data_IF_389233852043
#
_entry.id   IF_389233852043
#
_cell.length_a   1.000
_cell.length_b   1.000
_cell.length_c   1.000
_cell.angle_alpha   90.00
_cell.angle_beta   90.00
_cell.angle_gamma   90.00
#
_symmetry.space_group_name_H-M   'P 1'
#
loop_
_entity.id
_entity.type
_entity.pdbx_description
1 polymer ?
#
# COMPACT_ATOMS: atom_id res chain seq x y z
N UNK A 1 -13.16 -61.09 -19.55
CA UNK A 1 -13.68 -60.27 -20.36
C UNK A 1 -14.01 -59.46 -19.32
N UNK A 2 -13.63 -58.01 -18.22
CA UNK A 2 -14.11 -57.44 -17.63
C UNK A 2 -13.88 -56.60 -18.33
N UNK A 3 -14.54 -55.25 -18.49
CA UNK A 3 -14.63 -53.75 -19.03
C UNK A 3 -13.85 -52.92 -18.16
N UNK A 4 -13.07 -52.19 -18.43
CA UNK A 4 -12.64 -51.38 -17.74
C UNK A 4 -13.74 -49.59 -17.80
N UNK A 5 -14.25 -49.71 -16.32
CA UNK A 5 -15.15 -48.67 -16.36
C UNK A 5 -14.10 -47.29 -16.19
N UNK A 6 -14.90 -46.19 -17.24
CA UNK A 6 -14.62 -44.90 -17.16
C UNK A 6 -14.87 -44.18 -16.01
N UNK A 7 -14.02 -43.39 -15.33
CA UNK A 7 -14.32 -42.41 -14.50
C UNK A 7 -14.20 -41.42 -15.60
N UNK A 8 -15.71 -40.82 -15.45
CA UNK A 8 -15.80 -38.94 -15.85
C UNK A 8 -14.97 -38.19 -14.62
N UNK A 9 -13.67 -37.84 -14.88
CA UNK A 9 -13.71 -36.21 -14.28
C UNK A 9 -14.48 -35.30 -14.15
N UNK A 10 -15.22 -34.95 -13.59
CA UNK A 10 -16.27 -33.70 -13.65
C UNK A 10 -15.02 -32.24 -13.18
N UNK A 11 -14.03 -31.45 -13.97
CA UNK A 11 -13.97 -30.50 -13.74
C UNK A 11 -15.28 -29.64 -13.61
N UNK A 12 -15.07 -29.24 -12.05
CA UNK A 12 -16.03 -28.07 -11.24
C UNK A 12 -15.31 -27.27 -11.68
N UNK A 13 -15.32 -26.15 -12.76
CA UNK A 13 -14.41 -25.16 -12.42
C UNK A 13 -14.72 -23.94 -11.78
N UNK A 14 -14.29 -23.66 -10.67
CA UNK A 14 -14.71 -22.96 -9.20
C UNK A 14 -14.18 -21.66 -10.23
N UNK A 15 -15.40 -20.67 -10.54
CA UNK A 15 -15.85 -19.13 -10.78
C UNK A 15 -15.87 -18.90 -9.07
N UNK A 16 -14.40 -18.16 -8.61
CA UNK A 16 -13.95 -17.36 -7.87
C UNK A 16 -14.86 -16.51 -8.06
N UNK A 17 -16.75 -16.11 -7.52
CA UNK A 17 -17.13 -14.73 -7.29
C UNK A 17 -16.18 -13.93 -6.50
N UNK A 18 -14.92 -13.14 -7.09
CA UNK A 18 -14.84 -12.01 -6.21
C UNK A 18 -15.83 -11.19 -5.70
N UNK A 19 -15.86 -10.93 -4.58
CA UNK A 19 -16.90 -10.31 -3.92
C UNK A 19 -17.17 -8.66 -4.91
N UNK A 20 -17.74 -8.23 -5.08
CA UNK A 20 -18.32 -7.40 -5.86
C UNK A 20 -18.37 -6.33 -5.04
N UNK A 21 -17.47 -5.64 -3.85
CA UNK A 21 -17.56 -4.40 -3.50
C UNK A 21 -18.40 -3.42 -4.02
N UNK A 22 -19.09 -3.02 -4.00
CA UNK A 22 -20.01 -2.16 -4.52
C UNK A 22 -18.85 -1.28 -5.08
N UNK A 23 -18.89 -0.72 -6.16
CA UNK A 23 -18.18 0.51 -6.98
C UNK A 23 -18.32 1.37 -6.27
N UNK A 24 -18.02 1.83 -4.93
CA UNK A 24 -18.50 3.62 -4.44
C UNK A 24 -17.03 4.52 -5.35
N UNK A 25 -16.92 5.69 -5.41
CA UNK A 25 -16.27 6.41 -5.54
C UNK A 25 -15.64 7.22 -4.39
N UNK A 26 -16.82 7.21 -3.25
CA UNK A 26 -15.87 7.09 -2.00
C UNK A 26 -16.17 6.63 -0.79
N UNK A 27 -15.93 6.60 0.45
CA UNK A 27 -16.06 5.55 1.47
C UNK A 27 -14.87 6.31 2.86
N UNK A 28 -15.22 5.20 3.71
CA UNK A 28 -14.29 5.60 4.99
C UNK A 28 -14.10 4.06 5.16
N UNK A 29 -13.14 3.89 5.64
CA UNK A 29 -12.57 2.83 6.34
C UNK A 29 -11.41 2.58 7.95
N UNK A 30 -11.57 1.11 8.96
CA UNK A 30 -10.98 1.73 9.78
C UNK A 30 -9.53 1.25 9.97
N UNK A 31 -8.78 1.70 9.99
CA UNK A 31 -6.81 1.21 10.63
C UNK A 31 -6.69 1.01 11.89
N UNK A 32 -5.91 -0.04 11.90
CA UNK A 32 -4.87 0.18 13.44
C UNK A 32 -3.86 -0.55 13.27
N UNK A 33 -2.65 0.30 13.80
CA UNK A 33 -1.18 -0.09 14.32
C UNK A 33 -0.73 -1.28 15.33
N UNK A 34 -0.08 -1.62 15.87
CA UNK A 34 -0.38 -2.72 17.34
C UNK A 34 0.29 -3.05 16.73
N UNK A 35 2.04 -2.89 18.03
CA UNK A 35 2.96 -3.49 18.25
C UNK A 35 2.34 -4.29 19.35
N UNK A 36 2.84 -5.79 19.25
CA UNK A 36 2.14 -7.27 19.71
C UNK A 36 2.93 -7.81 21.03
N UNK A 37 4.19 -7.30 20.95
CA UNK A 37 5.21 -7.35 21.83
C UNK A 37 5.88 -9.26 21.44
N UNK A 38 5.43 -10.09 20.44
CA UNK A 38 5.34 -11.37 20.47
C UNK A 38 6.58 -11.75 20.44
N UNK A 39 7.68 -11.30 20.55
CA UNK A 39 9.07 -12.25 20.90
C UNK A 39 8.47 -13.17 22.32
N UNK A 40 9.80 -14.18 21.70
CA UNK A 40 9.63 -15.74 22.85
C UNK A 40 9.41 -15.21 24.22
N UNK A 41 8.33 -15.73 25.08
CA UNK A 41 7.75 -15.81 26.29
C UNK A 41 9.42 -16.12 26.89
N UNK A 42 9.41 -14.81 28.32
CA UNK A 42 9.85 -14.72 28.56
C UNK A 42 11.21 -13.37 28.38
N UNK A 43 11.29 -13.50 26.77
CA UNK A 43 12.31 -11.94 26.40
C UNK A 43 11.13 -11.14 25.92
N UNK A 44 9.92 -11.06 25.49
CA UNK A 44 8.84 -10.14 25.35
C UNK A 44 8.66 -9.62 27.26
N UNK A 45 9.02 -8.10 26.59
CA UNK A 45 8.38 -7.20 27.96
C UNK A 45 6.51 -7.53 28.25
N UNK A 46 5.69 -8.54 27.42
CA UNK A 46 4.98 -8.52 27.81
C UNK A 46 4.80 -10.08 27.98
N UNK A 47 3.54 -10.76 28.01
CA UNK A 47 3.39 -11.93 28.32
C UNK A 47 2.45 -13.24 26.97
N UNK A 48 3.36 -12.93 25.30
CA UNK A 48 2.57 -13.08 24.32
C UNK A 48 2.27 -14.73 24.28
N UNK A 49 2.42 -15.35 25.02
CA UNK A 49 1.58 -16.44 25.13
C UNK A 49 0.20 -16.78 25.55
N UNK A 50 0.02 -16.03 26.43
CA UNK A 50 -1.23 -15.66 26.77
C UNK A 50 -1.89 -14.84 26.22
N UNK A 51 -1.04 -13.81 25.72
CA UNK A 51 -1.76 -12.41 25.52
C UNK A 51 -2.32 -12.61 24.02
N UNK A 52 -1.42 -12.55 23.13
CA UNK A 52 -1.46 -12.94 21.64
C UNK A 52 -3.09 -13.39 20.48
N UNK A 53 -3.44 -14.55 21.79
CA UNK A 53 -4.57 -15.29 21.63
C UNK A 53 -5.51 -14.07 21.73
N UNK A 54 -5.89 -13.39 23.17
CA UNK A 54 -6.52 -12.58 22.94
C UNK A 54 -6.54 -11.27 22.28
N UNK A 55 -5.39 -10.65 22.03
CA UNK A 55 -5.56 -9.67 20.61
C UNK A 55 -5.80 -10.11 19.60
N UNK A 56 -5.87 -11.61 19.09
CA UNK A 56 -6.32 -12.08 18.03
C UNK A 56 -7.76 -12.02 17.79
N UNK A 57 -8.53 -12.55 18.79
CA UNK A 57 -9.87 -12.25 18.71
C UNK A 57 -10.56 -10.55 18.88
N UNK A 58 -9.68 -9.88 19.12
CA UNK A 58 -10.00 -7.98 19.10
C UNK A 58 -9.74 -7.42 17.37
N UNK A 59 -9.58 -8.45 16.44
CA UNK A 59 -8.83 -6.99 15.75
C UNK A 59 -9.78 -7.10 14.56
N UNK A 60 -10.72 -8.29 14.49
CA UNK A 60 -12.17 -8.01 13.62
C UNK A 60 -12.64 -6.52 13.39
N UNK A 61 -12.80 -5.84 14.59
CA UNK A 61 -13.31 -4.32 14.09
C UNK A 61 -12.37 -3.45 12.89
N UNK A 62 -11.34 -3.45 12.68
CA UNK A 62 -9.95 -2.89 12.10
C UNK A 62 -10.47 -2.98 10.60
N UNK A 63 -10.56 -2.58 9.38
CA UNK A 63 -10.72 -3.08 8.46
C UNK A 63 -8.76 -3.36 7.89
N UNK A 64 -8.15 -2.52 8.72
CA UNK A 64 -6.72 -2.40 7.66
C UNK A 64 -5.85 -2.25 9.07
N UNK A 65 -5.09 -3.65 9.41
CA UNK A 65 -4.22 -3.63 10.48
C UNK A 65 -2.28 -4.07 10.28
N UNK A 66 -1.84 -2.69 10.48
CA UNK A 66 -0.41 -3.16 10.80
C UNK A 66 -0.15 -3.67 12.13
N UNK A 67 0.48 -4.24 11.91
CA UNK A 67 1.28 -5.21 13.69
C UNK A 67 2.49 -5.47 13.60
N UNK A 68 3.07 -4.94 14.75
CA UNK A 68 4.82 -4.97 14.59
C UNK A 68 5.04 -5.96 15.99
N UNK A 69 6.61 -6.62 16.05
CA UNK A 69 6.96 -7.40 16.77
C UNK A 69 5.67 -8.69 16.78
N UNK A 70 4.95 -9.07 15.61
CA UNK A 70 4.33 -10.53 14.96
C UNK A 70 5.88 -11.59 14.54
N UNK A 71 6.36 -11.82 15.52
CA UNK A 71 7.54 -12.91 15.27
C UNK A 71 6.76 -14.19 15.86
N UNK A 72 7.03 -15.00 17.10
CA UNK A 72 6.76 -16.32 17.37
C UNK A 72 5.64 -16.48 17.34
N UNK A 73 4.25 -15.88 17.53
CA UNK A 73 2.80 -16.30 18.04
C UNK A 73 1.87 -16.09 16.50
N UNK A 74 2.62 -15.57 15.86
CA UNK A 74 2.14 -15.39 14.37
C UNK A 74 0.91 -16.12 14.13
N UNK A 75 1.06 -17.52 14.17
CA UNK A 75 -0.16 -18.54 14.07
C UNK A 75 -1.30 -18.12 14.94
N UNK A 76 -0.94 -17.58 16.72
CA UNK A 76 -1.70 -17.71 17.11
C UNK A 76 -2.67 -15.86 16.81
N UNK A 77 -1.93 -15.04 16.56
CA UNK A 77 -2.05 -14.14 16.48
C UNK A 77 -3.11 -14.13 15.03
N UNK A 78 -2.97 -15.12 14.62
CA UNK A 78 -3.85 -15.30 12.71
C UNK A 78 -4.97 -16.26 13.08
N UNK A 79 -5.31 -16.50 14.58
CA UNK A 79 -6.31 -18.05 14.71
C UNK A 79 -7.82 -18.07 14.80
N UNK A 80 -7.74 -16.49 15.26
CA UNK A 80 -9.30 -15.92 15.36
C UNK A 80 -9.44 -15.05 14.73
N UNK A 81 -8.27 -14.97 13.90
CA UNK A 81 -8.94 -13.61 12.51
C UNK A 81 -9.34 -13.98 11.64
N UNK A 82 -10.13 -13.25 11.01
CA UNK A 82 -11.15 -13.37 9.99
C UNK A 82 -10.76 -12.61 8.13
N UNK A 83 -10.08 -11.83 8.34
CA UNK A 83 -9.68 -10.50 6.98
C UNK A 83 -9.28 -11.97 6.27
N UNK A 84 -9.72 -11.45 4.98
CA UNK A 84 -9.51 -12.27 3.84
C UNK A 84 -8.30 -11.98 3.23
N UNK A 85 -7.34 -10.84 3.48
CA UNK A 85 -5.97 -10.72 2.69
C UNK A 85 -5.40 -10.84 4.27
N UNK A 86 -4.39 -11.51 4.23
CA UNK A 86 -3.36 -11.36 5.07
C UNK A 86 -1.60 -11.65 4.71
N UNK A 87 -0.72 -10.83 5.17
CA UNK A 87 0.53 -11.03 4.70
C UNK A 87 1.25 -12.25 5.27
N UNK A 88 1.84 -12.96 4.87
CA UNK A 88 2.74 -14.79 5.40
C UNK A 88 3.92 -13.51 5.79
N UNK A 89 3.65 -14.45 7.48
CA UNK A 89 5.02 -14.27 8.44
C UNK A 89 6.10 -14.23 7.59
N UNK A 90 7.37 -13.36 8.02
CA UNK A 90 8.75 -13.54 7.46
C UNK A 90 9.61 -14.42 7.79
N UNK A 91 9.32 -15.00 9.51
CA UNK A 91 10.08 -15.77 10.65
C UNK A 91 9.32 -15.10 11.72
N UNK A 92 10.31 -16.11 13.15
CA UNK A 92 10.36 -15.50 13.96
C UNK A 92 11.62 -14.77 14.26
N UNK A 93 11.84 -14.63 15.70
CA UNK A 93 12.62 -13.42 16.06
C UNK A 93 13.89 -13.93 15.55
N UNK A 94 14.73 -12.89 14.96
CA UNK A 94 15.89 -13.55 14.37
C UNK A 94 15.98 -13.68 13.04
N UNK A 95 14.84 -14.19 12.64
CA UNK A 95 15.14 -14.29 10.87
C UNK A 95 13.79 -13.06 10.20
N UNK A 96 12.68 -13.45 11.04
CA UNK A 96 11.73 -12.45 10.27
C UNK A 96 11.42 -11.12 10.93
N UNK A 97 11.32 -10.17 10.04
CA UNK A 97 10.59 -8.87 10.60
C UNK A 97 9.96 -8.19 11.56
N UNK A 98 8.87 -9.37 11.83
CA UNK A 98 7.53 -8.86 13.10
C UNK A 98 7.07 -8.12 12.51
N UNK A 99 6.70 -7.31 10.60
CA UNK A 99 5.82 -6.94 10.53
C UNK A 99 4.72 -7.75 9.55
N UNK A 100 3.70 -7.30 9.91
CA UNK A 100 2.23 -7.82 9.07
C UNK A 100 1.09 -7.22 8.47
N UNK A 101 0.32 -7.53 8.11
CA UNK A 101 -0.66 -6.78 7.58
C UNK A 101 -2.06 -7.92 7.14
N UNK A 102 -3.07 -7.18 8.00
CA UNK A 102 -4.17 -7.88 7.53
C UNK A 102 -5.07 -6.84 6.90
N UNK A 103 -5.90 -7.30 6.49
CA UNK A 103 -6.91 -6.65 5.77
C UNK A 103 -7.68 -7.21 5.10
N UNK A 104 -9.10 -6.02 5.10
CA UNK A 104 -10.72 -6.80 4.20
C UNK A 104 -10.27 -6.43 3.14
N UNK A 105 -9.28 -5.56 2.29
CA UNK A 105 -8.81 -5.27 0.73
C UNK A 105 -7.77 -6.36 0.59
N UNK A 106 -8.11 -6.56 -0.71
CA UNK A 106 -7.09 -7.25 -1.70
C UNK A 106 -6.19 -6.12 -1.88
N UNK A 107 -4.95 -7.26 -1.88
CA UNK A 107 -3.32 -6.11 -2.02
C UNK A 107 -2.78 -6.70 -2.80
N UNK A 108 -1.82 -5.95 -3.55
CA UNK A 108 -0.64 -6.44 -4.46
C UNK A 108 0.78 -6.12 -3.82
N UNK A 109 1.75 -6.64 -4.19
CA UNK A 109 2.56 -6.06 -3.90
C UNK A 109 3.04 -6.44 -2.31
N UNK A 110 4.24 -7.02 -2.15
CA UNK A 110 4.02 -6.93 -0.18
C UNK A 110 6.19 -7.16 -0.38
N UNK A 111 6.74 -6.03 -0.32
CA UNK A 111 7.96 -5.72 -0.45
C UNK A 111 8.54 -5.60 1.27
N UNK A 112 9.44 -5.91 1.57
CA UNK A 112 9.86 -5.71 2.47
C UNK A 112 11.34 -5.47 2.89
N UNK A 113 11.97 -4.38 3.89
CA UNK A 113 12.82 -3.81 3.62
C UNK A 113 13.60 -3.54 4.74
N UNK A 114 14.55 -4.56 5.02
CA UNK A 114 15.60 -4.26 6.76
C UNK A 114 15.95 -3.06 6.36
N UNK A 115 16.05 -2.22 7.69
CA UNK A 115 16.99 -1.08 7.96
C UNK A 115 18.13 -1.44 7.92
N UNK A 116 18.49 -0.94 7.23
CA UNK A 116 19.91 -0.42 6.59
C UNK A 116 20.84 -0.29 7.74
N UNK A 117 20.63 0.76 8.75
CA UNK A 117 20.95 1.33 9.88
C UNK A 117 20.20 0.39 11.00
N UNK A 118 21.03 0.11 11.98
CA UNK A 118 20.52 -0.25 13.26
C UNK A 118 21.43 0.23 14.35
N UNK A 119 21.10 0.31 15.57
CA UNK A 119 21.73 0.51 16.75
C UNK A 119 21.58 -0.99 17.82
N UNK A 120 22.21 -1.82 18.62
CA UNK A 120 22.27 -3.14 18.54
C UNK A 120 21.49 -2.99 20.04
N UNK A 121 21.84 -2.01 20.87
CA UNK A 121 21.30 -2.10 22.08
C UNK A 121 20.11 -2.40 22.41
N UNK A 122 18.75 -1.75 22.32
CA UNK A 122 17.55 -2.74 22.51
C UNK A 122 17.45 -4.01 21.99
N UNK A 123 18.38 -4.79 21.08
CA UNK A 123 18.32 -5.71 20.26
C UNK A 123 17.67 -5.70 18.87
N UNK A 124 17.83 -4.05 18.06
CA UNK A 124 17.29 -3.93 16.92
C UNK A 124 17.56 -4.76 15.72
N UNK A 125 19.18 -4.92 16.20
CA UNK A 125 19.83 -5.61 15.06
C UNK A 125 20.04 -6.76 15.10
N UNK A 126 19.17 -7.35 15.58
CA UNK A 126 19.15 -8.87 16.36
C UNK A 126 17.87 -9.33 15.24
N UNK A 127 17.50 -8.52 14.60
CA UNK A 127 15.59 -9.35 13.85
C UNK A 127 16.19 -8.38 12.79
N UNK A 128 15.42 -8.65 11.93
CA UNK A 128 15.64 -8.17 10.54
C UNK A 128 14.35 -6.73 10.65
N UNK A 129 14.68 -6.03 11.61
CA UNK A 129 13.22 -4.58 11.67
C UNK A 129 13.46 -3.83 10.14
N UNK A 130 12.40 -3.05 10.13
CA UNK A 130 12.59 -2.55 8.94
C UNK A 130 10.95 -1.96 8.96
N UNK A 131 10.61 -1.99 7.39
CA UNK A 131 9.20 -1.58 6.71
C UNK A 131 8.60 -2.54 6.14
N UNK A 132 7.25 -2.34 5.44
CA UNK A 132 6.67 -3.35 4.29
C UNK A 132 5.49 -2.86 3.56
N UNK A 133 5.86 -2.68 2.28
CA UNK A 133 5.01 -2.18 1.36
C UNK A 133 3.87 -2.75 1.16
N UNK A 134 2.49 -3.10 0.98
CA UNK A 134 1.69 -3.35 0.49
C UNK A 134 0.58 -2.23 -0.32
N UNK A 135 -0.19 -2.59 -1.33
CA UNK A 135 -0.67 -1.78 -2.15
C UNK A 135 -2.30 -2.37 -2.43
N UNK A 136 -3.36 -1.99 -1.75
CA UNK A 136 -4.39 -2.15 -0.89
C UNK A 136 -5.81 -1.79 -2.54
N UNK A 137 -6.36 -2.74 -2.58
CA UNK A 137 -7.75 -2.37 -3.52
C UNK A 137 -8.84 -1.80 -2.54
N UNK A 138 -9.03 -0.35 -2.20
CA UNK A 138 -10.42 -0.37 -1.56
C UNK A 138 -11.70 -0.36 -2.18
N UNK A 139 -11.87 -0.21 -3.85
CA UNK A 139 -12.52 -0.10 -4.59
C UNK A 139 -11.96 0.18 -6.07
N UNK A 140 -12.74 0.16 -7.10
CA UNK A 140 -12.31 0.07 -8.59
C UNK A 140 -11.51 1.63 -8.65
N UNK A 141 -10.26 1.16 -9.09
CA UNK A 141 -9.41 2.62 -9.09
C UNK A 141 -9.23 2.66 -8.41
N UNK A 142 -9.70 2.78 -6.70
CA UNK A 142 -9.01 3.03 -5.55
C UNK A 142 -7.88 2.18 -5.07
N UNK A 143 -6.15 2.79 -5.59
CA UNK A 143 -5.29 1.90 -4.86
C UNK A 143 -4.52 3.05 -4.32
N UNK A 144 -4.28 2.33 -2.90
CA UNK A 144 -3.37 2.91 -1.53
C UNK A 144 -2.15 2.28 -1.33
N UNK A 145 -1.18 2.86 -1.37
CA UNK A 145 0.18 2.22 -0.62
C UNK A 145 0.21 2.21 0.61
N UNK A 146 0.28 0.61 1.39
CA UNK A 146 0.21 1.09 2.84
C UNK A 146 1.50 0.58 3.22
N UNK A 147 2.29 1.03 4.33
CA UNK A 147 3.27 0.85 5.11
C UNK A 147 3.21 0.47 6.14
N UNK A 148 3.74 -0.10 6.91
CA UNK A 148 4.18 -1.20 8.10
C UNK A 148 5.49 -0.74 8.75
N UNK A 149 5.67 -0.49 9.69
CA UNK A 149 6.88 0.68 9.90
C UNK A 149 7.74 0.00 11.38
N UNK A 150 8.98 -0.62 11.74
CA UNK A 150 9.18 -0.97 12.94
C UNK A 150 10.94 -0.24 13.50
N UNK A 151 10.62 1.31 13.71
CA UNK A 151 12.16 1.69 13.56
C UNK A 151 12.76 0.88 15.26
N UNK A 152 14.20 1.65 15.18
CA UNK A 152 15.23 1.35 16.26
C UNK A 152 14.74 2.10 17.56
N UNK A 153 14.93 1.26 18.41
CA UNK A 153 13.99 1.94 19.85
C UNK A 153 15.13 1.87 20.65
N UNK A 154 14.58 2.86 21.64
CA UNK A 154 15.94 3.28 22.56
C UNK A 154 16.17 4.91 22.82
N UNK A 155 16.93 5.17 23.55
CA UNK A 155 17.32 7.11 23.38
C UNK A 155 18.50 7.13 23.68
N UNK A 156 19.74 6.36 23.63
CA UNK A 156 21.21 6.92 23.53
C UNK A 156 21.19 7.51 21.80
N UNK A 157 22.30 8.05 21.84
CA UNK A 157 22.62 8.81 20.82
C UNK A 157 22.44 7.99 19.21
N UNK A 158 23.28 6.48 19.65
CA UNK A 158 22.66 5.66 18.71
C UNK A 158 21.66 5.41 17.82
N UNK A 159 21.01 4.94 18.84
CA UNK A 159 19.61 4.60 18.79
C UNK A 159 19.19 6.52 17.51
N UNK A 160 18.69 7.22 18.06
CA UNK A 160 18.68 8.46 17.34
C UNK A 160 19.08 8.60 16.26
N UNK A 161 20.51 8.15 15.41
CA UNK A 161 20.77 8.04 15.04
C UNK A 161 20.78 7.03 13.55
N UNK A 162 20.08 5.87 13.95
CA UNK A 162 19.29 4.84 13.52
C UNK A 162 18.31 5.14 13.19
N UNK A 163 17.25 5.78 14.01
CA UNK A 163 15.51 6.22 13.19
C UNK A 163 16.09 6.94 12.48
N UNK A 164 16.92 8.65 12.58
CA UNK A 164 17.30 9.46 11.63
C UNK A 164 17.34 8.63 10.17
N UNK A 165 18.26 7.34 10.05
CA UNK A 165 18.92 7.22 8.68
C UNK A 165 17.41 6.01 8.48
N UNK A 166 16.48 5.35 9.57
CA UNK A 166 15.52 4.82 9.13
C UNK A 166 14.37 5.69 8.27
N UNK A 167 13.96 7.00 8.97
CA UNK A 167 12.89 7.44 8.00
C UNK A 167 13.73 8.08 6.82
N UNK A 168 15.05 8.40 6.70
CA UNK A 168 15.48 8.88 5.60
C UNK A 168 15.53 7.07 4.57
N UNK A 169 15.64 5.97 4.71
CA UNK A 169 15.85 4.84 3.83
C UNK A 169 14.04 4.99 3.65
N UNK A 170 13.15 5.21 4.37
CA UNK A 170 11.83 5.13 4.27
C UNK A 170 11.26 6.03 2.84
N UNK A 171 11.91 7.06 3.09
CA UNK A 171 12.03 8.75 2.22
C UNK A 171 12.26 7.67 0.75
N UNK A 172 13.67 7.73 0.89
CA UNK A 172 13.94 7.22 -0.50
C UNK A 172 13.57 6.09 -1.35
N UNK A 173 12.61 5.17 -0.04
CA UNK A 173 12.16 3.72 -0.58
C UNK A 173 10.43 4.61 -1.29
N UNK A 174 10.05 5.63 -1.29
CA UNK A 174 8.87 6.18 -1.18
C UNK A 174 9.02 6.61 -2.34
N UNK A 175 9.90 7.31 -2.74
CA UNK A 175 9.90 8.41 -4.19
C UNK A 175 10.17 7.34 -4.96
N UNK A 176 10.47 6.04 -4.88
CA UNK A 176 10.48 5.56 -5.92
C UNK A 176 9.39 4.55 -6.53
N UNK A 177 8.71 3.92 -4.96
CA UNK A 177 7.59 3.10 -5.20
C UNK A 177 6.43 3.89 -5.43
N UNK A 178 6.17 5.20 -4.22
CA UNK A 178 4.75 6.02 -3.83
C UNK A 178 4.60 6.82 -4.76
N UNK A 179 5.68 7.25 -5.62
CA UNK A 179 5.20 8.82 -6.61
C UNK A 179 4.21 8.30 -7.01
N UNK A 180 3.26 9.93 -7.30
CA UNK A 180 1.85 9.88 -7.18
C UNK A 180 0.92 9.02 -6.67
N UNK A 181 0.89 8.16 -5.77
CA UNK A 181 0.21 7.16 -5.09
C UNK A 181 -0.54 8.06 -4.01
N UNK A 182 -1.66 7.85 -3.45
CA UNK A 182 -2.37 7.91 -2.15
C UNK A 182 -0.99 7.20 -1.24
N UNK A 183 -0.90 7.57 -0.01
CA UNK A 183 -0.37 6.49 1.12
C UNK A 183 -1.04 6.58 2.43
N UNK A 184 -0.67 5.36 2.97
CA UNK A 184 -0.67 5.31 4.30
C UNK A 184 0.37 4.73 5.44
N UNK A 185 0.89 5.99 5.90
CA UNK A 185 2.20 4.79 6.99
C UNK A 185 1.63 4.86 8.22
N UNK A 186 2.07 3.61 9.12
CA UNK A 186 1.82 3.48 9.93
C UNK A 186 2.45 2.21 10.90
N UNK A 187 2.72 2.62 11.78
CA UNK A 187 3.73 1.56 12.82
C UNK A 187 4.30 2.55 14.37
N UNK A 188 5.15 1.30 14.72
CA UNK A 188 5.97 1.90 16.04
C UNK A 188 7.09 2.54 15.47
N UNK A 189 6.92 4.09 15.21
CA UNK A 189 8.59 4.77 14.98
C UNK A 189 9.34 5.08 15.67
N UNK A 190 8.79 4.60 17.16
CA UNK A 190 9.69 4.60 18.19
C UNK A 190 10.01 6.53 18.55
N UNK A 191 9.18 7.16 18.14
CA UNK A 191 9.70 8.49 17.87
C UNK A 191 8.71 9.46 18.53
N UNK A 192 9.23 10.68 18.98
CA UNK A 192 8.46 11.72 19.79
C UNK A 192 9.22 12.69 19.44
N UNK A 193 8.04 14.09 19.08
CA UNK A 193 7.85 15.73 18.24
C UNK A 193 8.85 16.43 19.64
N UNK A 194 8.71 15.87 20.66
CA UNK A 194 9.42 16.63 22.19
C UNK A 194 10.73 16.09 22.22
N UNK A 195 11.89 15.20 21.19
CA UNK A 195 12.68 14.99 21.53
C UNK A 195 13.33 15.25 20.49
N UNK A 196 14.46 15.45 20.58
CA UNK A 196 14.96 16.70 19.60
C UNK A 196 15.39 15.86 17.99
N UNK A 197 16.29 14.91 18.22
CA UNK A 197 16.88 14.20 16.63
C UNK A 197 15.36 13.44 16.07
N UNK A 198 14.97 12.95 16.96
CA UNK A 198 13.19 12.43 16.49
C UNK A 198 12.23 13.91 15.72
N UNK A 199 11.99 14.61 16.49
CA UNK A 199 11.12 15.81 15.98
C UNK A 199 11.70 16.24 14.68
N UNK A 200 13.70 16.38 14.34
CA UNK A 200 14.06 17.19 13.15
C UNK A 200 13.23 15.89 12.25
N UNK A 201 13.74 14.15 12.66
CA UNK A 201 13.38 13.66 11.20
C UNK A 201 11.91 13.24 11.28
N UNK A 202 11.10 13.63 12.10
CA UNK A 202 9.29 13.44 11.95
C UNK A 202 8.73 14.61 10.79
N UNK A 203 9.46 15.84 11.11
CA UNK A 203 8.77 16.92 10.36
C UNK A 203 9.83 16.40 8.99
N UNK A 204 11.24 16.43 9.01
CA UNK A 204 11.73 15.79 7.49
C UNK A 204 10.67 14.67 6.65
N UNK A 205 10.41 13.76 7.66
CA UNK A 205 9.58 12.63 7.15
C UNK A 205 8.10 13.49 6.74
N UNK A 206 7.44 13.95 7.40
CA UNK A 206 5.94 14.87 7.06
C UNK A 206 6.28 15.83 5.95
N UNK A 207 7.23 16.43 5.91
CA UNK A 207 7.79 17.68 4.79
C UNK A 207 8.19 17.00 3.30
N UNK A 208 9.03 16.18 3.29
CA UNK A 208 9.95 15.28 2.30
C UNK A 208 8.46 14.16 1.92
N UNK A 209 8.02 13.86 2.06
CA UNK A 209 7.34 12.58 1.72
C UNK A 209 4.90 13.75 1.14
N UNK A 210 5.42 14.89 1.75
CA UNK A 210 3.87 15.59 1.79
C UNK A 210 2.21 14.51 2.52
N UNK A 211 3.41 14.00 3.71
CA UNK A 211 2.12 13.03 4.42
C UNK A 211 1.64 13.95 5.91
N UNK A 212 0.69 14.05 6.37
CA UNK A 212 0.00 14.42 7.76
C UNK A 212 -0.18 13.41 8.62
N UNK A 213 0.42 13.63 10.27
CA UNK A 213 -0.14 13.08 11.14
C UNK A 213 -1.49 12.67 11.97
N UNK A 214 -2.05 11.75 12.18
CA UNK A 214 -3.41 12.13 12.49
C UNK A 214 -3.54 12.26 13.95
N UNK A 215 -2.31 12.31 14.93
CA UNK A 215 -2.57 12.56 16.09
C UNK A 215 -2.19 14.41 16.34
N UNK A 216 -1.12 14.51 15.16
CA UNK A 216 -1.25 16.33 15.05
C UNK A 216 -2.49 16.62 14.56
N UNK A 217 -2.82 16.46 13.52
CA UNK A 217 -3.98 17.04 12.89
C UNK A 217 -5.17 16.96 13.81
N UNK A 218 -5.58 15.92 14.38
CA UNK A 218 -6.77 15.37 15.05
C UNK A 218 -7.16 16.18 16.23
N UNK A 219 -5.99 15.56 17.00
CA UNK A 219 -5.84 16.10 18.66
C UNK A 219 -5.03 17.01 18.94
N UNK A 220 -3.97 17.77 18.75
CA UNK A 220 -3.57 18.70 18.68
C UNK A 220 -3.65 20.20 17.79
N UNK A 221 -4.74 19.83 16.80
CA UNK A 221 -5.07 20.69 16.13
C UNK A 221 -4.30 21.34 15.15
N UNK A 222 -3.42 20.65 14.61
CA UNK A 222 -1.77 20.80 13.46
C UNK A 222 -0.59 21.32 14.24
N UNK A 223 -0.65 21.87 15.73
CA UNK A 223 0.05 22.26 16.52
C UNK A 223 1.29 20.76 16.84
N UNK A 224 2.38 20.69 16.67
CA UNK A 224 3.27 20.16 17.11
C UNK A 224 3.82 20.49 18.28
N UNK A 225 4.28 19.85 19.48
CA UNK A 225 5.03 19.64 20.63
C UNK A 225 5.83 20.53 20.49
N UNK A 226 6.63 21.23 21.00
CA UNK A 226 7.88 22.04 21.61
C UNK A 226 8.95 21.47 21.40
N UNK A 227 10.22 21.18 20.78
CA UNK A 227 11.23 20.34 20.59
C UNK A 227 11.89 20.72 21.74
N UNK A 228 12.40 19.41 22.06
CA UNK A 228 13.39 19.80 23.50
C UNK A 228 12.63 19.86 25.38
N UNK A 229 11.18 20.30 24.87
CA UNK A 229 10.64 20.34 26.12
C UNK A 229 9.86 18.78 26.74
N UNK A 230 9.63 19.22 27.92
CA UNK A 230 9.59 17.19 28.70
C UNK A 230 8.48 16.83 27.82
N UNK A 231 8.66 15.47 27.52
CA UNK A 231 8.07 14.40 26.92
C UNK A 231 6.57 14.01 27.55
N UNK A 232 5.61 14.33 26.64
CA UNK A 232 4.42 14.02 26.74
C UNK A 232 3.65 12.65 27.01
N UNK A 233 4.75 11.98 27.91
CA UNK A 233 4.82 10.45 27.89
C UNK A 233 3.19 10.13 28.52
N UNK A 234 2.82 9.34 27.63
CA UNK A 234 1.00 8.42 28.29
C UNK A 234 1.78 7.41 29.90
N UNK A 235 0.64 7.46 30.95
CA UNK A 235 0.91 7.16 32.01
C UNK A 235 0.62 5.06 31.25
N UNK A 236 1.54 4.25 32.00
CA UNK A 236 1.70 3.12 31.83
C UNK A 236 1.37 2.24 32.92
N UNK A 237 0.13 0.91 32.92
CA UNK A 237 -0.97 1.04 32.25
C UNK A 237 -1.40 2.67 32.82
N UNK A 238 -2.51 2.72 31.75
CA UNK A 238 -3.91 3.91 32.13
C UNK A 238 -4.76 3.46 33.12
N UNK A 239 -4.79 4.11 34.20
CA UNK A 239 -5.52 4.25 35.41
C UNK A 239 -7.38 3.54 34.84
N UNK A 240 -7.85 2.86 35.63
CA UNK A 240 -9.16 2.52 35.43
C UNK A 240 -9.96 3.62 35.12
N UNK A 241 -11.16 3.90 34.15
CA UNK A 241 -12.15 5.02 33.95
C UNK A 241 -11.19 6.06 33.02
N UNK A 242 -9.65 5.75 32.69
CA UNK A 242 -9.12 7.17 32.11
C UNK A 242 -9.82 7.25 30.89
N UNK A 243 -10.35 8.77 30.79
CA UNK A 243 -11.20 9.07 29.35
C UNK A 243 -10.79 9.04 28.33
N UNK A 244 -11.10 9.23 27.04
CA UNK A 244 -10.83 8.75 25.49
C UNK A 244 -9.59 9.91 25.33
N UNK A 245 -10.57 11.29 25.74
CA UNK A 245 -10.11 12.31 25.45
C UNK A 245 -8.27 12.78 26.47
N UNK A 246 -8.54 11.86 27.81
CA UNK A 246 -7.15 11.78 28.49
C UNK A 246 -6.13 10.85 27.40
N UNK A 247 -6.68 9.82 27.51
CA UNK A 247 -5.77 8.39 26.39
C UNK A 247 -4.82 9.34 25.67
N UNK A 248 -5.57 10.28 24.54
CA UNK A 248 -5.03 10.73 23.35
C UNK A 248 -4.55 12.02 23.69
N UNK A 249 -4.01 12.59 24.96
CA UNK A 249 -3.89 13.72 25.08
C UNK A 249 -2.33 13.69 25.31
N UNK A 250 -1.69 12.44 25.14
CA UNK A 250 -0.20 12.08 25.34
C UNK A 250 0.53 11.63 23.92
N UNK A 251 1.31 11.63 23.66
CA UNK A 251 1.69 11.13 23.11
C UNK A 251 2.88 9.37 22.88
N UNK A 252 2.58 8.88 22.16
CA UNK A 252 2.81 7.19 22.12
C UNK A 252 3.74 7.35 20.71
N UNK A 253 4.41 6.41 20.58
CA UNK A 253 5.79 6.23 19.47
C UNK A 253 5.29 5.77 18.33
N UNK A 254 3.92 5.08 18.37
CA UNK A 254 3.39 4.87 17.29
C UNK A 254 3.00 5.71 16.82
N UNK A 255 2.52 5.96 15.33
CA UNK A 255 1.81 6.61 14.73
C UNK A 255 1.09 6.58 13.22
N UNK A 256 0.26 7.31 12.97
CA UNK A 256 -0.41 7.07 11.79
C UNK A 256 -0.24 8.17 10.94
N UNK A 257 0.09 8.32 9.61
CA UNK A 257 0.21 9.55 8.47
C UNK A 257 -0.57 8.58 7.45
N UNK A 258 -0.97 9.95 6.45
CA UNK A 258 -1.65 9.62 5.50
C UNK A 258 -1.50 10.84 4.14
N UNK A 259 -1.47 10.39 2.77
CA UNK A 259 -1.08 11.68 2.08
C UNK A 259 -2.27 11.19 0.70
N UNK A 260 -2.89 11.85 0.30
CA UNK A 260 -3.86 12.11 -0.84
C UNK A 260 -3.46 12.23 -2.36
N UNK A 261 -3.05 12.16 -3.24
CA UNK A 261 -2.53 11.96 -4.55
C UNK A 261 -3.85 12.25 -5.48
N UNK A 262 -3.39 12.85 -6.85
CA UNK A 262 -3.93 13.27 -7.37
C UNK A 262 -5.29 12.00 -8.12
N UNK A 263 -5.29 11.18 -7.96
CA UNK A 263 -6.18 10.13 -7.96
C UNK A 263 -7.52 10.16 -6.57
N UNK A 264 -6.56 10.06 -5.72
CA UNK A 264 -7.57 9.77 -4.44
C UNK A 264 -7.31 11.03 -3.47
N UNK A 265 -8.35 11.95 -3.00
CA UNK A 265 -8.64 12.69 -2.11
C UNK A 265 -8.54 11.60 -0.44
N UNK A 266 -7.36 11.67 0.33
CA UNK A 266 -7.20 10.34 1.49
C UNK A 266 -6.97 11.67 2.68
N UNK A 267 -7.45 11.23 3.75
CA UNK A 267 -7.50 11.86 4.78
C UNK A 267 -8.08 10.96 6.03
N UNK A 268 -7.53 11.21 7.37
CA UNK A 268 -8.00 11.13 9.00
C UNK A 268 -9.16 11.51 8.90
N UNK A 269 -9.83 10.67 9.89
CA UNK A 269 -10.85 11.55 10.27
C UNK A 269 -11.44 11.16 11.69
N UNK A 270 -10.69 10.45 12.36
CA UNK A 270 -10.89 9.68 14.16
C UNK A 270 -9.28 9.52 14.04
N UNK A 271 -8.98 9.68 15.55
CA UNK A 271 -7.91 8.75 15.99
C UNK A 271 -8.36 8.25 17.60
N UNK A 272 -7.89 6.94 18.08
CA UNK A 272 -8.57 6.81 19.32
C UNK A 272 -6.72 5.79 19.90
N UNK A 273 -6.88 5.62 20.84
CA UNK A 273 -6.12 5.35 21.87
C UNK A 273 -6.48 3.98 21.97
N UNK A 274 -6.70 2.89 21.89
CA UNK A 274 -7.88 1.50 21.79
C UNK A 274 -7.32 0.66 23.00
N UNK A 275 -6.44 1.03 23.74
CA UNK A 275 -6.41 0.58 25.30
C UNK A 275 -7.44 -0.51 25.85
N UNK A 276 -8.56 0.40 26.22
CA UNK A 276 -9.74 -0.04 26.71
C UNK A 276 -10.40 -1.09 25.81
N UNK A 277 -10.05 -1.76 24.46
CA UNK A 277 -10.39 -2.69 24.12
C UNK A 277 -9.42 -3.92 23.88
N UNK A 278 -7.84 -3.24 24.16
CA UNK A 278 -6.87 -4.93 24.19
C UNK A 278 -6.41 -4.45 25.70
N UNK A 279 -7.29 -4.98 26.46
CA UNK A 279 -6.95 -5.17 28.14
C UNK A 279 -7.20 -6.56 28.05
N UNK A 280 -6.27 -7.52 29.13
CA UNK A 280 -7.37 -8.93 30.01
C UNK A 280 -8.26 -8.49 30.95
N UNK A 281 -8.61 -9.51 31.51
CA UNK A 281 -9.80 -9.76 32.73
C UNK A 281 -9.56 -8.97 33.83
N UNK A 282 -8.48 -8.97 34.24
CA UNK A 282 -7.68 -8.06 35.17
C UNK A 282 -7.11 -6.36 34.64
N UNK A 283 -7.72 -6.40 33.29
CA UNK A 283 -7.60 -4.93 32.87
C UNK A 283 -6.13 -4.25 32.48
N UNK A 284 -5.04 -5.42 32.72
CA UNK A 284 -4.03 -5.16 32.33
C UNK A 284 -4.04 -5.12 30.60
N UNK A 285 -3.10 -4.08 30.17
CA UNK A 285 -2.80 -4.07 28.62
C UNK A 285 -2.30 -5.13 27.69
N UNK A 286 -2.66 -5.80 26.58
CA UNK A 286 -2.32 -6.92 26.11
C UNK A 286 -0.37 -6.74 25.43
N UNK A 287 -0.04 -5.37 25.16
CA UNK A 287 0.96 -5.85 25.12
C UNK A 287 1.59 -4.19 25.92
N UNK A 288 3.20 -4.44 25.69
CA UNK A 288 3.68 -3.11 26.05
C UNK A 288 3.38 -1.87 25.28
N UNK A 289 2.69 -1.94 24.59
CA UNK A 289 2.51 -0.75 23.74
C UNK A 289 0.69 -0.76 23.81
N UNK A 290 0.51 0.84 23.45
CA UNK A 290 -1.16 0.86 23.49
C UNK A 290 -1.43 0.77 21.88
N UNK A 291 -2.18 0.33 21.31
CA UNK A 291 -3.19 0.25 20.21
C UNK A 291 -3.68 1.32 19.63
N UNK A 292 -3.04 2.11 18.49
CA UNK A 292 -3.63 3.17 17.56
C UNK A 292 -4.90 2.53 16.54
N UNK A 293 -5.88 3.90 16.59
CA UNK A 293 -6.48 3.29 15.27
C UNK A 293 -6.91 4.86 14.32
N UNK A 294 -6.95 5.14 13.94
CA UNK A 294 -7.99 6.02 13.06
C UNK A 294 -8.82 5.53 12.05
N UNK A 295 -10.19 6.52 11.81
CA UNK A 295 -10.97 6.49 10.44
C UNK A 295 -10.17 6.78 9.11
N UNK A 296 -10.12 6.65 8.24
CA UNK A 296 -9.30 6.62 7.01
C UNK A 296 -10.66 6.97 6.47
N UNK A 297 -10.86 8.08 5.60
CA UNK A 297 -11.90 8.98 5.00
C UNK A 297 -11.03 8.88 3.15
N UNK A 298 -11.67 8.54 2.20
CA UNK A 298 -11.10 8.98 0.99
C UNK A 298 -12.01 9.17 0.04
N UNK A 299 -12.09 9.53 -1.02
CA UNK A 299 -12.72 9.89 -2.72
C UNK A 299 -11.69 9.65 -3.76
N UNK A 300 -12.23 9.05 -4.93
CA UNK A 300 -11.57 9.57 -6.36
C UNK A 300 -11.92 10.38 -6.84
N UNK A 301 -10.72 11.15 -7.60
CA UNK A 301 -11.21 12.12 -8.18
C UNK A 301 -12.04 12.57 -9.35
N UNK A 302 -12.38 13.67 -9.80
CA UNK A 302 -12.87 13.59 -11.29
C UNK A 302 -12.10 13.51 -12.32
N UNK A 303 -11.14 13.94 -12.45
CA UNK A 303 -10.17 13.90 -13.77
C UNK A 303 -8.96 12.41 -14.02
N UNK A 304 -9.05 11.79 -12.87
CA UNK A 304 -8.06 10.77 -13.18
C UNK A 304 -8.12 9.18 -12.52
N UNK A 305 -8.02 8.51 -12.74
CA UNK A 305 -8.40 7.14 -12.47
C UNK A 305 -7.20 5.88 -12.60
N UNK A 306 -6.79 5.55 -11.46
CA UNK A 306 -6.34 3.72 -12.29
C UNK A 306 -7.15 2.84 -12.29
N UNK A 307 -6.69 2.29 -13.47
CA UNK A 307 -7.61 0.71 -13.74
C UNK A 307 -6.86 -0.53 -12.79
N UNK A 308 -7.17 -1.64 -12.57
CA UNK A 308 -6.64 -2.97 -12.32
C UNK A 308 -5.40 -2.97 -13.18
N UNK A 309 -4.53 -3.74 -12.12
CA UNK A 309 -3.09 -4.38 -12.93
C UNK A 309 -3.55 -5.49 -13.50
N UNK A 310 -2.64 -5.82 -14.60
CA UNK A 310 -2.21 -7.41 -15.30
C UNK A 310 -0.62 -7.52 -15.03
N UNK A 311 -0.53 -8.60 -14.45
CA UNK A 311 1.04 -9.16 -14.86
C UNK A 311 1.51 -9.09 -13.53
N UNK A 312 2.84 -9.47 -13.27
CA UNK A 312 3.88 -10.15 -12.34
C UNK A 312 4.35 -9.03 -10.89
N UNK A 313 4.76 -9.28 -10.23
CA UNK A 313 5.43 -8.47 -9.15
C UNK A 313 6.95 -8.21 -9.33
N UNK A 314 7.53 -8.54 -10.62
CA UNK A 314 9.01 -8.60 -11.20
C UNK A 314 9.40 -6.89 -11.95
N UNK A 315 10.43 -6.84 -11.97
CA UNK A 315 10.76 -5.15 -12.76
C UNK A 315 10.64 -4.18 -11.88
N UNK A 316 10.91 -2.84 -12.21
CA UNK A 316 10.99 -2.27 -11.34
C UNK A 316 9.75 -1.00 -11.33
N UNK A 317 8.99 -0.98 -10.40
CA UNK A 317 7.59 -0.16 -10.13
C UNK A 317 8.07 1.38 -11.04
N UNK A 318 6.87 1.58 -11.78
CA UNK A 318 6.73 3.17 -12.15
C UNK A 318 5.25 3.65 -12.59
N UNK A 319 5.09 4.74 -12.51
CA UNK A 319 3.81 5.79 -12.41
C UNK A 319 3.68 7.05 -13.09
N UNK A 320 3.10 7.15 -13.94
CA UNK A 320 3.21 8.13 -14.72
C UNK A 320 2.45 9.44 -14.04
N UNK A 321 1.91 9.52 -13.02
CA UNK A 321 1.28 10.24 -12.54
C UNK A 321 2.00 11.62 -12.11
N UNK A 322 3.33 10.74 -11.38
CA UNK A 322 4.22 12.08 -11.01
C UNK A 322 4.94 12.43 -12.27
N UNK A 323 5.66 12.11 -13.05
CA UNK A 323 5.72 12.21 -13.86
C UNK A 323 5.45 12.96 -15.55
N UNK A 324 4.59 12.71 -15.74
CA UNK A 324 3.71 13.30 -16.67
C UNK A 324 2.03 13.88 -16.91
N UNK A 325 1.84 13.72 -15.58
CA UNK A 325 0.10 14.26 -15.15
C UNK A 325 0.59 14.98 -14.27
N UNK A 326 1.55 16.10 -13.63
CA UNK A 326 1.26 16.68 -12.72
C UNK A 326 0.49 18.11 -12.92
N UNK A 327 -0.18 18.63 -13.83
CA UNK A 327 -0.70 19.84 -14.14
C UNK A 327 -2.08 19.81 -14.54
N UNK A 328 -1.51 19.23 -15.67
CA UNK A 328 -2.79 19.09 -17.22
C UNK A 328 -2.84 17.53 -17.74
N UNK A 329 -3.88 17.19 -17.95
CA UNK A 329 -4.51 16.20 -18.83
C UNK A 329 -4.04 16.26 -19.67
N UNK A 330 -2.76 15.80 -20.30
CA UNK A 330 -3.04 15.30 -21.85
C UNK A 330 -3.64 14.02 -22.80
N UNK A 331 -3.47 14.35 -23.84
CA UNK A 331 -3.70 13.25 -24.47
C UNK A 331 -2.48 12.12 -25.39
N UNK A 332 -3.40 11.14 -25.34
CA UNK A 332 -2.01 10.52 -26.31
C UNK A 332 -2.25 10.90 -27.87
N UNK A 333 -1.35 11.12 -28.47
CA UNK A 333 -1.30 11.10 -29.88
C UNK A 333 -0.87 10.07 -30.90
N UNK A 334 0.31 9.19 -30.42
CA UNK A 334 0.58 7.99 -30.93
C UNK A 334 0.94 6.94 -29.86
N UNK A 335 0.50 5.79 -29.76
CA UNK A 335 1.16 4.91 -28.47
C UNK A 335 0.97 3.90 -29.67
N UNK A 336 3.10 2.86 -28.98
CA UNK A 336 3.68 1.83 -29.91
C UNK A 336 3.37 0.71 -28.49
N UNK A 337 3.04 -0.67 -29.24
CA UNK A 337 3.58 -1.76 -28.29
C UNK A 337 4.47 -2.45 -28.65
N UNK A 338 5.27 -2.56 -28.46
CA UNK A 338 6.45 -3.66 -28.74
C UNK A 338 6.15 -4.75 -28.35
N UNK A 339 6.03 -5.98 -29.07
CA UNK A 339 5.56 -7.06 -28.77
C UNK A 339 6.69 -8.41 -29.76
N UNK A 340 6.47 -9.59 -29.50
CA UNK A 340 6.65 -10.66 -29.94
C UNK A 340 5.76 -11.93 -28.99
N UNK A 341 6.22 -12.72 -28.41
CA UNK A 341 5.61 -13.56 -27.90
C UNK A 341 4.61 -13.16 -26.98
N UNK A 342 5.97 -12.05 -26.10
CA UNK A 342 4.56 -11.32 -25.08
C UNK A 342 4.98 -9.65 -25.86
N UNK A 343 4.43 -9.09 -24.40
CA UNK A 343 4.44 -7.48 -24.44
C UNK A 343 5.85 -7.53 -23.69
N UNK A 344 7.08 -6.65 -24.60
CA UNK A 344 8.09 -6.00 -24.55
C UNK A 344 8.58 -4.36 -23.70
N UNK A 345 7.58 -3.73 -24.36
CA UNK A 345 7.18 -2.19 -23.56
C UNK A 345 6.15 -1.63 -24.21
N UNK A 346 5.37 -0.33 -23.74
CA UNK A 346 4.82 0.51 -24.24
C UNK A 346 5.43 1.77 -24.42
N UNK A 347 5.31 2.67 -25.15
CA UNK A 347 5.88 3.74 -25.69
C UNK A 347 4.78 4.68 -26.62
N UNK A 348 4.48 5.78 -25.61
CA UNK A 348 3.72 6.88 -26.27
C UNK A 348 3.55 8.16 -26.43
N UNK A 349 3.11 9.22 -27.15
CA UNK A 349 3.32 10.47 -27.49
C UNK A 349 2.07 11.01 -26.79
N UNK A 350 2.55 12.29 -25.85
CA UNK A 350 1.63 12.81 -25.20
C UNK A 350 1.24 14.40 -25.83
N UNK A 351 0.76 15.03 -26.00
CA UNK A 351 -0.42 16.00 -26.48
C UNK A 351 -0.68 17.33 -25.28
N UNK A 352 -0.13 18.01 -24.70
CA UNK A 352 -0.52 18.65 -23.50
C UNK A 352 -1.86 20.16 -23.70
N UNK A 353 -2.62 20.39 -23.41
CA UNK A 353 -3.63 21.60 -23.50
C UNK A 353 -2.94 22.69 -23.98
N UNK A 354 -1.55 22.82 -23.65
CA UNK A 354 -0.79 24.10 -23.64
C UNK A 354 -0.15 23.95 -24.99
N UNK A 355 -0.18 23.17 -25.78
CA UNK A 355 0.65 22.24 -27.21
C UNK A 355 1.86 21.89 -26.89
N UNK A 356 2.64 21.55 -25.81
CA UNK A 356 3.92 21.11 -25.65
C UNK A 356 3.36 19.51 -25.78
N UNK A 357 4.54 18.45 -26.47
CA UNK A 357 4.77 17.34 -26.04
C UNK A 357 5.72 16.68 -25.31
N UNK A 358 5.50 15.66 -24.99
CA UNK A 358 6.40 14.09 -24.03
C UNK A 358 6.12 13.11 -24.96
N UNK A 359 6.98 12.53 -24.68
CA UNK A 359 7.33 10.83 -24.90
C UNK A 359 7.46 9.83 -23.86
N UNK A 360 7.04 8.40 -23.27
CA UNK A 360 6.65 7.82 -22.20
C UNK A 360 7.43 6.76 -22.82
N UNK A 361 8.23 5.72 -22.05
CA UNK A 361 8.33 4.50 -22.67
C UNK A 361 8.75 3.64 -21.38
N UNK A 362 8.20 2.46 -21.18
CA UNK A 362 7.84 1.63 -20.03
C UNK A 362 8.33 0.60 -20.71
N UNK A 363 9.43 -0.51 -20.56
CA UNK A 363 9.68 -1.93 -20.28
C UNK A 363 11.09 -2.06 -20.89
N UNK A 364 10.99 -3.30 -21.63
CA UNK A 364 12.54 -3.64 -22.33
C UNK A 364 13.32 -2.82 -23.52
N UNK A 365 13.83 -3.61 -24.72
CA UNK A 365 14.26 -3.62 -25.32
C UNK A 365 13.93 -4.27 -27.11
N UNK A 366 13.39 -5.60 -26.55
CA UNK A 366 13.32 -6.44 -27.21
C UNK A 366 11.71 -6.06 -28.15
N UNK A 367 11.15 -7.11 -28.43
CA UNK A 367 10.22 -6.86 -30.23
C UNK A 367 10.22 -5.99 -30.85
N UNK A 368 9.25 -6.45 -31.66
CA UNK A 368 9.04 -5.33 -33.21
C UNK A 368 7.73 -4.01 -32.71
N UNK A 369 7.81 -3.15 -33.16
CA UNK A 369 7.06 -2.21 -33.17
C UNK A 369 5.77 -2.63 -33.78
N UNK A 370 4.63 -2.29 -32.82
CA UNK A 370 3.53 -1.44 -33.85
C UNK A 370 2.62 -0.62 -32.98
N UNK A 371 2.35 0.50 -34.18
CA UNK A 371 1.70 1.91 -33.49
C UNK A 371 0.84 2.34 -34.29
N UNK A 372 0.00 3.13 -32.81
CA UNK A 372 -1.57 3.23 -33.84
C UNK A 372 -1.19 4.91 -33.43
N UNK A 373 -1.58 5.55 -34.35
CA UNK A 373 -1.54 7.29 -34.32
C UNK A 373 -3.29 7.41 -34.35
N UNK A 374 -3.29 8.45 -33.37
CA UNK A 374 -4.70 8.93 -32.70
C UNK A 374 -4.88 10.35 -33.97
N UNK A 375 -6.05 10.07 -34.18
CA UNK A 375 -6.76 11.52 -34.68
C UNK A 375 -7.44 12.29 -34.16
N UNK A 376 -7.70 13.73 -34.03
CA UNK A 376 -8.17 14.52 -32.79
C UNK A 376 -9.68 14.12 -32.95
N UNK A 377 -10.45 13.71 -31.27
CA UNK A 377 -11.03 13.66 -30.66
C UNK A 377 -11.05 11.53 -30.58
N UNK A 378 -10.28 10.86 -31.36
CA UNK A 378 -9.65 9.69 -30.89
C UNK A 378 -9.26 9.68 -29.62
N UNK A 379 -9.84 8.44 -28.89
CA UNK A 379 -9.23 7.94 -27.05
C UNK A 379 -9.32 6.68 -27.57
N UNK A 380 -8.25 6.25 -26.42
CA UNK A 380 -8.54 5.26 -25.96
C UNK A 380 -9.37 4.49 -25.08
N UNK A 381 -10.60 3.84 -24.70
CA UNK A 381 -11.43 3.52 -24.37
C UNK A 381 -11.68 2.06 -23.64
N UNK A 382 -10.60 1.43 -24.01
CA UNK A 382 -10.59 0.11 -23.15
C UNK A 382 -9.25 -0.65 -23.14
N UNK A 383 -8.56 -1.15 -22.55
CA UNK A 383 -7.25 -1.98 -22.50
C UNK A 383 -8.12 -3.36 -22.35
N UNK A 384 -7.42 -4.73 -22.75
CA UNK A 384 -7.36 -5.85 -22.85
C UNK A 384 -6.07 -6.53 -22.39
N UNK A 385 -5.65 -6.89 -21.40
CA UNK A 385 -4.23 -7.53 -21.03
C UNK A 385 -4.61 -8.56 -20.23
N UNK A 386 -3.70 -9.97 -20.87
CA UNK A 386 -3.50 -10.95 -20.27
C UNK A 386 -2.10 -11.06 -19.58
N UNK A 387 -1.92 -11.66 -18.82
CA UNK A 387 -0.66 -12.40 -18.01
C UNK A 387 -0.79 -13.93 -18.00
N UNK A 388 0.42 -14.25 -18.28
CA UNK A 388 1.24 -15.56 -18.40
C UNK A 388 3.02 -15.64 -17.76
N UNK A 389 3.25 -17.10 -17.32
CA UNK A 389 4.45 -17.52 -16.44
C UNK A 389 5.45 -17.61 -17.66
N UNK A 390 6.64 -16.95 -17.90
CA UNK A 390 7.99 -17.22 -18.38
C UNK A 390 9.02 -17.19 -17.57
N UNK A 391 9.99 -18.10 -17.94
CA UNK A 391 10.87 -18.86 -16.94
C UNK A 391 10.70 -18.39 -15.40
N UNK A 392 9.50 -19.10 -14.91
CA UNK A 392 9.22 -18.83 -13.31
C UNK A 392 8.97 -17.04 -13.43
N UNK A 393 8.72 -16.09 -13.86
CA UNK A 393 8.40 -14.99 -13.69
C UNK A 393 7.29 -14.71 -14.24
N UNK A 394 5.97 -14.02 -13.64
CA UNK A 394 4.78 -13.45 -14.20
C UNK A 394 4.85 -12.03 -14.98
N UNK A 395 4.69 -11.82 -16.48
CA UNK A 395 4.43 -10.78 -17.34
C UNK A 395 3.33 -10.57 -17.84
N UNK A 396 2.95 -9.57 -18.88
CA UNK A 396 2.22 -9.19 -19.81
C UNK A 396 2.38 -9.63 -20.83
N UNK A 397 1.45 -11.31 -21.60
CA UNK A 397 1.99 -11.40 -22.66
C UNK A 397 0.93 -11.10 -24.03
N UNK A 398 -0.17 -10.34 -23.80
CA UNK A 398 -0.37 -9.46 -24.55
C UNK A 398 -1.09 -8.40 -23.78
N UNK A 399 -1.15 -7.02 -25.27
CA UNK A 399 -1.82 -5.90 -25.06
C UNK A 399 -2.59 -5.50 -25.93
N UNK A 400 -4.10 -5.12 -26.08
CA UNK A 400 -4.88 -4.36 -27.13
C UNK A 400 -5.36 -3.50 -26.17
N UNK A 401 -5.55 -2.79 -26.93
CA UNK A 401 -5.87 -0.80 -26.88
C UNK A 401 -7.30 -0.79 -28.16
N UNK A 402 -8.08 0.14 -27.35
CA UNK A 402 -9.62 -0.49 -28.46
C UNK A 402 -9.75 1.74 -28.32
N UNK A 403 -9.87 1.74 -29.41
CA UNK A 403 -10.63 3.41 -29.24
C UNK A 403 -12.04 3.81 -29.25
N UNK A 404 -12.50 5.28 -29.03
CA UNK A 404 -13.88 5.22 -28.63
C UNK A 404 -14.13 5.30 -30.67
N UNK A 405 -13.53 5.35 -31.15
CA UNK A 405 -13.82 5.20 -33.23
C UNK A 405 -14.13 3.92 -33.56
N UNK A 406 -13.37 2.90 -32.70
CA UNK A 406 -13.39 1.52 -32.80
C UNK A 406 -12.26 1.15 -33.36
N UNK A 407 -11.10 1.91 -33.75
CA UNK A 407 -9.77 1.45 -33.98
C UNK A 407 -8.76 0.67 -33.13
N UNK A 408 -8.02 -0.60 -33.25
CA UNK A 408 -7.34 -1.86 -32.55
C UNK A 408 -6.04 -1.25 -32.55
N UNK A 409 -4.71 -1.26 -31.41
CA UNK A 409 -3.24 -1.65 -31.15
C UNK A 409 -3.69 -3.03 -30.91
N UNK A 410 -2.94 -4.06 -31.06
CA UNK A 410 -2.35 -5.65 -30.02
C UNK A 410 -1.27 -5.57 -30.50
N UNK A 411 -0.38 -6.42 -29.65
CA UNK A 411 0.53 -6.92 -29.29
C UNK A 411 0.66 -8.11 -28.57
N UNK A 412 1.54 -8.98 -28.86
CA UNK A 412 2.12 -10.37 -27.96
C UNK A 412 1.00 -11.40 -28.16
N UNK A 413 0.50 -12.59 -27.56
CA UNK A 413 0.19 -13.78 -27.52
C UNK A 413 -1.51 -13.74 -26.24
N UNK A 414 -2.61 -14.01 -26.66
CA UNK A 414 -3.39 -14.36 -25.55
C UNK A 414 -2.80 -15.63 -24.50
N UNK A 415 -3.33 -15.30 -23.03
CA UNK A 415 -3.08 -16.55 -22.17
C UNK A 415 -5.00 -16.74 -21.90
N UNK A 416 -4.95 -17.71 -20.83
CA UNK A 416 -5.97 -17.85 -20.12
C UNK A 416 -6.56 -17.20 -19.27
N UNK A 417 -5.33 -15.78 -18.52
CA UNK A 417 -5.58 -14.84 -17.32
C UNK A 417 -5.70 -13.84 -18.36
N UNK A 418 -6.85 -13.12 -18.72
CA UNK A 418 -7.06 -11.75 -19.11
C UNK A 418 -7.79 -11.31 -18.21
N UNK A 419 -7.77 -9.83 -18.56
CA UNK A 419 -8.17 -8.55 -17.62
C UNK A 419 -8.84 -7.38 -19.06
N UNK A 420 -10.03 -7.22 -18.56
CA UNK A 420 -10.68 -5.67 -19.16
C UNK A 420 -10.82 -5.19 -18.69
N UNK A 421 -10.01 -4.02 -18.74
CA UNK A 421 -10.39 -2.77 -18.06
C UNK A 421 -11.24 -1.84 -18.85
N UNK A 422 -12.14 -0.83 -18.52
CA UNK A 422 -12.44 0.41 -19.36
C UNK A 422 -12.73 1.76 -18.66
N UNK A 423 -12.57 2.71 -19.48
CA UNK A 423 -12.72 4.10 -18.69
C UNK A 423 -14.08 3.77 -17.67
N UNK A 424 -13.67 4.77 -16.87
CA UNK A 424 -14.56 4.59 -15.65
C UNK A 424 -16.18 5.18 -16.22
N UNK A 425 -17.29 4.72 -15.52
CA UNK A 425 -18.72 4.72 -15.68
C UNK A 425 -19.55 5.32 -14.71
N UNK A 426 -19.01 5.42 -13.50
CA UNK A 426 -19.71 5.65 -13.13
C UNK A 426 -19.77 7.31 -12.62
N UNK A 427 -20.69 7.43 -11.83
CA UNK A 427 -21.88 8.88 -11.53
C UNK A 427 -20.87 9.88 -11.71
N UNK A 428 -19.65 9.80 -11.06
CA UNK A 428 -18.49 11.04 -10.71
C UNK A 428 -17.79 11.35 -12.45
N UNK A 429 -17.61 10.37 -12.75
CA UNK A 429 -16.92 10.58 -14.23
C UNK A 429 -18.07 11.10 -15.47
N UNK A 430 -18.05 12.66 -15.03
CA UNK A 430 -18.74 13.60 -16.42
C UNK A 430 -17.74 13.91 -17.43
N UNK A 431 -18.36 13.64 -18.54
CA UNK A 431 -17.16 14.00 -19.80
C UNK A 431 -17.12 12.97 -20.78
N UNK A 432 -16.06 13.19 -21.58
CA UNK A 432 -15.68 11.91 -22.34
C UNK A 432 -14.57 11.57 -21.21
N UNK A 433 -14.07 10.31 -21.38
CA UNK A 433 -12.75 9.38 -20.43
C UNK A 433 -11.84 8.54 -21.49
N UNK A 434 -10.54 8.69 -21.44
CA UNK A 434 -9.76 8.10 -21.76
C UNK A 434 -8.41 7.88 -21.41
N UNK A 435 -7.16 7.03 -22.10
CA UNK A 435 -6.48 6.20 -21.60
C UNK A 435 -5.35 8.21 -21.86
N UNK A 436 -4.45 8.23 -20.59
CA UNK A 436 -3.09 9.17 -20.62
C UNK A 436 -2.24 8.82 -19.86
N UNK A 437 -2.00 7.68 -19.47
CA UNK A 437 -0.58 7.13 -19.22
C UNK A 437 -0.57 5.45 -18.40
N UNK A 438 0.26 5.27 -18.24
CA UNK A 438 0.18 3.96 -17.57
C UNK A 438 0.75 4.03 -15.69
N UNK A 439 0.34 3.14 -14.98
CA UNK A 439 1.27 2.78 -14.00
C UNK A 439 1.29 1.09 -13.77
N UNK A 440 2.47 0.54 -13.53
CA UNK A 440 2.95 -0.88 -13.28
C UNK A 440 4.75 -1.30 -12.63
N UNK A 441 4.76 -2.05 -13.38
CA UNK A 441 6.01 -2.86 -13.40
C UNK A 441 6.85 -2.93 -14.79
N UNK A 442 8.28 -2.75 -14.98
CA UNK A 442 8.47 -3.16 -16.14
C UNK A 442 10.14 -3.46 -15.61
N UNK A 443 11.57 -4.25 -16.19
CA UNK A 443 12.41 -4.37 -16.25
C UNK A 443 12.88 -4.71 -17.92
N UNK A 444 13.42 -6.20 -17.96
CA UNK A 444 13.58 -6.53 -19.50
C UNK A 444 12.43 -6.27 -20.29
N UNK A 445 11.12 -6.57 -19.94
CA UNK A 445 9.93 -6.69 -20.63
C UNK A 445 8.97 -6.29 -19.51
N UNK A 446 7.74 -5.79 -20.20
CA UNK A 446 6.75 -5.36 -19.48
C UNK A 446 6.04 -6.24 -18.63
N UNK A 447 6.42 -6.41 -17.27
CA UNK A 447 6.31 -7.23 -16.28
C UNK A 447 4.90 -7.15 -15.68
N UNK A 448 4.40 -5.75 -15.27
CA UNK A 448 2.70 -5.27 -14.79
C UNK A 448 2.52 -4.26 -15.84
N UNK A 449 1.28 -4.00 -15.95
CA UNK A 449 0.84 -2.83 -16.82
C UNK A 449 -0.68 -2.55 -15.97
N UNK A 450 -1.19 -1.09 -15.98
CA UNK A 450 -2.54 -0.74 -15.77
C UNK A 450 -2.08 0.54 -16.40
N UNK A 451 -3.54 0.76 -16.80
CA UNK A 451 -3.91 2.07 -17.34
C UNK A 451 -4.36 3.63 -16.29
N UNK A 452 -3.83 4.33 -16.54
CA UNK A 452 -4.41 5.38 -15.66
C UNK A 452 -5.17 6.25 -16.96
N UNK A 453 -6.54 6.51 -16.59
CA UNK A 453 -7.68 7.18 -17.08
C UNK A 453 -8.13 8.22 -16.64
N UNK A 454 -8.09 9.03 -18.12
CA UNK A 454 -7.96 10.79 -17.95
C UNK A 454 -9.43 11.52 -18.12
N UNK A 455 -9.82 12.52 -18.14
CA UNK A 455 -11.04 13.14 -18.19
C UNK A 455 -10.22 13.83 -19.53
N UNK A 456 -11.33 13.52 -21.30
CA UNK A 456 -10.55 14.15 -22.33
C UNK A 456 -11.25 15.08 -22.84
N UNK A 457 -11.51 16.63 -22.59
CA UNK A 457 -12.13 17.36 -23.08
C UNK A 457 -12.03 17.83 -24.37
#
# INVERSE_FOLDING_TARGET
>A
MFSPSVWSVVLVSSLLARHTIADTTSGTFSLLTYNVAGLPEGLSSSNPETNTPLISERLGPYNVINVEEDFNYHAALYASDSHAYRTPTSGGAGIGSGLNTLSDFEYIDLERTTWDKCYINSGDCLTPKGFTLVRIRVSDGAWIDLYNLHADAGVDEGDLEARSSNFAQLTEFMETWSAGMAVIVMGDTNSRYTRVTDSESLHGFIDDNGVTDAWISLIRGGSYPEEGADALVCDFPFAAGTTQAEMVSCETVDKIFTRSSSIITLTTTSFTNENDNFVDDDGAPLSDHYPLSATASWSLSSSLRLSDPTGGPHGDPFNDIATSLTDDVPTIASITIRSGSRVDAVSYDLLYPSGSTSTVYHGGTGGDDNTLSLTNGDYITQITACSGKYNDHTRVFYLKLTTNSGSVLEGGVTTDDCLITTVPTDAGSGGAWGLVGFWGRSGDEADRLAGIWGAVY
#
